data_IF_271460152318
#
_entry.id   IF_271460152318
#
_cell.length_a   1.000
_cell.length_b   1.000
_cell.length_c   1.000
_cell.angle_alpha   90.00
_cell.angle_beta   90.00
_cell.angle_gamma   90.00
#
_symmetry.space_group_name_H-M   'P 1'
#
loop_
_entity.id
_entity.type
_entity.pdbx_description
1 polymer ?
#
# COMPACT_ATOMS: atom_id res chain seq x y z
N UNK A 1 30.75 -6.75 11.09
CA UNK A 1 29.84 -6.72 9.60
C UNK A 1 28.17 -6.25 10.25
N UNK A 2 27.96 -4.99 10.52
CA UNK A 2 26.64 -4.71 10.99
C UNK A 2 25.64 -5.45 10.66
N UNK A 3 24.34 -5.98 11.07
CA UNK A 3 23.35 -5.99 10.45
C UNK A 3 22.76 -4.36 9.99
N UNK A 4 22.74 -4.17 8.97
CA UNK A 4 21.90 -3.02 8.33
C UNK A 4 20.17 -3.66 8.61
N UNK A 5 19.61 -2.92 9.52
CA UNK A 5 18.20 -2.34 9.87
C UNK A 5 17.67 -1.82 8.70
N UNK A 6 17.74 -2.71 7.50
CA UNK A 6 17.14 -1.95 6.43
C UNK A 6 15.87 -1.00 6.28
N UNK A 7 16.31 0.44 5.92
CA UNK A 7 15.17 1.36 6.16
C UNK A 7 14.17 1.36 5.34
N UNK A 8 13.35 1.14 5.95
CA UNK A 8 11.85 0.54 5.47
C UNK A 8 10.62 2.03 5.49
N UNK A 9 10.31 2.63 4.34
CA UNK A 9 9.13 3.40 4.08
C UNK A 9 8.13 2.62 4.70
N UNK A 10 6.92 3.17 4.98
CA UNK A 10 5.45 2.38 5.01
C UNK A 10 4.38 2.96 4.40
N UNK A 11 3.56 2.20 3.72
CA UNK A 11 2.41 2.72 2.60
C UNK A 11 1.67 1.64 3.64
N UNK A 12 0.18 1.94 3.11
CA UNK A 12 -0.52 1.55 4.23
C UNK A 12 -2.00 1.40 3.14
N UNK A 13 -3.10 0.47 3.35
CA UNK A 13 -3.88 0.31 2.54
C UNK A 13 -5.14 -0.31 3.14
N UNK A 14 -6.49 0.08 3.67
CA UNK A 14 -7.53 -0.39 3.95
C UNK A 14 -7.98 -1.05 2.59
N UNK A 15 -8.09 -2.85 2.87
CA UNK A 15 -8.78 -3.52 1.95
C UNK A 15 -10.06 -3.35 1.89
N UNK A 16 -10.97 -3.32 0.74
CA UNK A 16 -12.30 -3.46 0.65
C UNK A 16 -12.89 -5.08 1.50
N UNK A 17 -14.30 -4.53 2.16
CA UNK A 17 -14.85 -5.70 2.46
C UNK A 17 -14.87 -7.08 1.88
N UNK A 18 -14.44 -8.33 2.23
CA UNK A 18 -13.90 -9.29 1.97
C UNK A 18 -12.43 -9.49 1.45
N UNK A 19 -12.08 -8.63 0.58
CA UNK A 19 -10.48 -8.38 -0.13
C UNK A 19 -9.53 -8.45 1.24
N UNK A 20 -9.48 -8.36 2.38
CA UNK A 20 -8.51 -8.29 3.35
C UNK A 20 -7.64 -9.52 3.54
N UNK A 21 -8.05 -10.60 3.80
CA UNK A 21 -7.29 -11.76 3.71
C UNK A 21 -6.54 -12.38 2.44
N UNK A 22 -7.22 -12.30 1.31
CA UNK A 22 -6.95 -12.14 -0.03
C UNK A 22 -5.48 -11.56 -0.05
N UNK A 23 -5.58 -10.56 -0.16
CA UNK A 23 -4.50 -9.44 -0.40
C UNK A 23 -3.58 -9.64 0.64
N UNK A 24 -3.28 -9.73 1.54
CA UNK A 24 -2.62 -10.13 2.71
C UNK A 24 -1.96 -11.10 2.58
N UNK A 25 -2.64 -12.84 2.22
CA UNK A 25 -2.17 -14.28 2.17
C UNK A 25 -1.53 -13.56 0.63
N UNK A 26 -2.35 -13.74 -0.54
CA UNK A 26 -1.64 -13.94 -1.85
C UNK A 26 -1.48 -12.32 -2.36
N UNK A 27 -1.53 -11.23 -2.13
CA UNK A 27 -1.08 -10.25 -2.50
C UNK A 27 -1.98 -9.69 -3.24
N UNK A 28 -1.63 -8.59 -4.33
CA UNK A 28 -1.99 -8.10 -5.40
C UNK A 28 -2.51 -8.42 -6.24
N UNK A 29 -3.09 -8.98 -7.15
CA UNK A 29 -3.55 -9.45 -8.48
C UNK A 29 -4.15 -8.35 -9.40
N UNK A 30 -3.49 -7.97 -10.45
CA UNK A 30 -4.03 -7.34 -11.23
C UNK A 30 -5.62 -7.40 -11.97
N UNK A 31 -6.14 -8.97 -11.45
CA UNK A 31 -7.57 -9.19 -11.83
C UNK A 31 -8.47 -8.68 -11.06
N UNK A 32 -8.18 -7.92 -9.40
CA UNK A 32 -9.06 -7.51 -8.81
C UNK A 32 -8.57 -5.91 -9.08
N UNK A 33 -8.24 -5.18 -9.73
CA UNK A 33 -7.78 -3.87 -10.01
C UNK A 33 -8.37 -3.47 -11.69
N UNK A 34 -9.70 -4.59 -12.37
CA UNK A 34 -9.66 -4.26 -14.00
C UNK A 34 -10.78 -3.64 -14.04
N UNK A 35 -11.56 -2.68 -12.98
CA UNK A 35 -11.95 -1.55 -13.49
C UNK A 35 -11.68 -0.05 -13.24
N UNK A 36 -11.87 0.99 -13.70
CA UNK A 36 -11.34 2.44 -13.73
C UNK A 36 -9.65 2.31 -13.90
N UNK A 37 -9.14 3.46 -13.37
CA UNK A 37 -7.38 3.31 -13.61
C UNK A 37 -6.58 2.47 -13.04
N UNK A 38 -7.02 1.14 -12.80
CA UNK A 38 -6.24 -0.25 -13.05
C UNK A 38 -5.08 0.38 -11.92
N UNK A 39 -5.03 0.97 -10.50
CA UNK A 39 -4.14 0.82 -9.74
C UNK A 39 -4.85 0.55 -8.31
N UNK A 40 -3.87 0.02 -7.31
CA UNK A 40 -3.96 -0.03 -6.36
C UNK A 40 -3.76 1.18 -5.33
N UNK A 41 -4.35 1.61 -4.69
CA UNK A 41 -4.59 2.62 -3.92
C UNK A 41 -4.02 2.46 -2.49
N UNK A 42 -2.64 3.45 -2.15
CA UNK A 42 -2.67 3.02 -0.78
C UNK A 42 -1.95 4.69 -0.15
N UNK A 43 -1.90 4.62 1.20
CA UNK A 43 -1.75 6.17 1.53
C UNK A 43 -0.52 6.06 2.67
N UNK A 44 0.12 7.13 2.45
CA UNK A 44 1.59 7.31 3.15
C UNK A 44 1.67 7.32 4.60
N UNK A 45 0.84 7.64 4.97
CA UNK A 45 0.13 8.33 6.47
C UNK A 45 -0.87 6.88 6.91
N UNK A 46 -0.72 6.65 8.19
CA UNK A 46 -1.54 5.40 8.79
C UNK A 46 -2.87 5.83 8.97
N UNK A 47 -3.22 6.99 9.13
CA UNK A 47 -4.37 7.72 9.90
C UNK A 47 -5.33 7.88 8.43
N UNK A 48 -4.98 7.96 7.12
CA UNK A 48 -5.99 7.78 6.05
C UNK A 48 -6.39 6.50 5.91
N UNK A 49 -5.00 5.57 5.58
CA UNK A 49 -6.08 4.55 5.68
C UNK A 49 -6.95 3.99 6.66
N UNK A 50 -6.55 4.67 8.19
CA UNK A 50 -7.66 4.05 9.55
C UNK A 50 -8.71 4.53 9.72
N UNK A 51 -8.60 5.41 8.20
CA UNK A 51 -10.24 6.59 8.34
C UNK A 51 -11.19 5.20 7.27
N UNK A 52 -10.59 5.01 6.25
CA UNK A 52 -11.48 3.65 5.35
C UNK A 52 -11.44 2.57 6.19
N UNK A 53 -10.71 2.09 6.74
CA UNK A 53 -10.95 0.66 7.31
C UNK A 53 -12.32 0.44 8.49
N UNK A 54 -12.24 1.76 8.78
CA UNK A 54 -13.58 2.05 9.67
C UNK A 54 -15.00 1.81 8.91
N UNK A 55 -14.86 2.11 7.70
CA UNK A 55 -16.03 1.74 6.88
C UNK A 55 -15.94 0.22 5.91
N UNK A 56 -14.53 -0.49 5.60
CA UNK A 56 -14.53 -1.58 5.32
C UNK A 56 -14.59 -2.61 6.19
N UNK A 57 -14.15 -2.45 7.36
CA UNK A 57 -14.08 -3.28 8.78
C UNK A 57 -12.99 -4.37 8.31
N UNK A 58 -12.10 -4.35 7.35
CA UNK A 58 -10.87 -5.11 7.36
C UNK A 58 -9.89 -4.86 7.90
N UNK A 59 -9.89 -3.53 8.57
CA UNK A 59 -8.40 -2.46 9.30
C UNK A 59 -7.03 -2.50 8.39
N UNK A 60 -5.69 -2.35 8.33
CA UNK A 60 -4.94 -1.59 7.24
C UNK A 60 -3.82 -2.88 7.08
N UNK A 61 -3.61 -3.04 5.90
CA UNK A 61 -2.61 -3.64 5.93
C UNK A 61 -1.14 -2.82 5.43
N UNK A 62 -0.11 -2.71 6.12
CA UNK A 62 0.88 -2.31 5.89
C UNK A 62 1.87 -2.95 5.04
N UNK A 63 2.84 -1.98 4.23
CA UNK A 63 3.89 -2.93 3.49
C UNK A 63 5.15 -2.22 3.56
N UNK A 64 6.13 -2.61 4.28
CA UNK A 64 7.86 -2.35 4.47
C UNK A 64 8.09 -2.35 3.37
N UNK A 65 8.38 -1.40 2.49
CA UNK A 65 9.17 -0.88 1.31
C UNK A 65 10.56 -0.35 1.71
N UNK A 66 11.85 -1.09 0.97
CA UNK A 66 13.04 -0.69 1.38
C UNK A 66 13.16 0.75 0.86
N UNK A 67 13.66 1.57 1.44
CA UNK A 67 13.64 2.85 1.29
C UNK A 67 14.42 3.58 0.15
N UNK A 68 15.85 2.64 -0.60
CA UNK A 68 15.95 2.39 -2.08
C UNK A 68 14.68 2.64 -3.46
N UNK A 69 14.31 1.35 -2.69
CA UNK A 69 12.79 0.90 -4.08
C UNK A 69 12.01 2.07 -4.02
N UNK A 70 11.32 2.40 -2.59
CA UNK A 70 10.04 3.29 -2.64
C UNK A 70 10.71 4.65 -3.44
N UNK A 71 12.21 5.47 -3.42
CA UNK A 71 12.41 6.70 -4.10
C UNK A 71 12.69 6.10 -5.99
N UNK A 72 12.79 5.12 -5.77
CA UNK A 72 13.32 5.05 -7.11
C UNK A 72 12.11 4.87 -7.91
N UNK A 73 11.33 3.77 -7.58
CA UNK A 73 10.04 2.86 -8.03
C UNK A 73 8.63 3.87 -7.96
N UNK A 74 8.55 4.30 -6.22
CA UNK A 74 7.05 4.26 -5.87
C UNK A 74 6.63 6.07 -5.86
N UNK A 75 7.57 6.29 -5.01
CA UNK A 75 7.87 7.90 -5.22
C UNK A 75 7.39 8.80 -6.17
N UNK A 76 7.27 8.35 -7.02
CA UNK A 76 6.79 9.04 -8.39
C UNK A 76 5.25 8.97 -8.05
N UNK A 77 4.86 8.07 -7.48
CA UNK A 77 2.97 8.19 -7.70
C UNK A 77 2.68 9.03 -6.80
N UNK A 78 3.39 9.62 -5.59
CA UNK A 78 3.34 10.39 -4.24
C UNK A 78 2.27 11.54 -4.98
N UNK A 79 0.73 11.89 -4.37
CA UNK A 79 -0.16 13.12 -4.39
C UNK A 79 -0.78 13.45 -3.46
N UNK A 80 -1.24 14.92 -3.22
CA UNK A 80 -2.18 14.90 -2.05
C UNK A 80 -3.58 14.79 -2.53
N UNK A 81 -3.50 13.82 -1.39
CA UNK A 81 -4.88 13.80 -1.22
C UNK A 81 -6.14 14.68 -1.05
N UNK A 82 -7.19 14.82 -1.55
CA UNK A 82 -7.70 15.69 -1.91
C UNK A 82 -7.39 17.53 -1.42
N UNK A 83 -5.97 17.26 -2.08
CA UNK A 83 -5.69 18.86 -2.14
C UNK A 83 -5.15 19.21 -0.38
N UNK A 84 -5.14 17.52 0.19
CA UNK A 84 -4.90 18.42 1.92
C UNK A 84 -3.46 17.62 1.99
N UNK A 85 -3.01 17.50 3.16
CA UNK A 85 -1.61 17.21 3.37
C UNK A 85 -1.07 15.93 3.69
N UNK A 86 -1.84 15.00 3.90
CA UNK A 86 -2.10 13.45 3.58
C UNK A 86 -1.40 13.26 2.19
N UNK A 87 -0.61 12.14 2.19
CA UNK A 87 0.07 11.64 0.64
C UNK A 87 -1.06 10.23 0.13
N UNK A 88 -1.51 10.26 -0.87
CA UNK A 88 -1.68 8.68 -1.64
C UNK A 88 -0.94 8.73 -2.55
N UNK A 89 -1.24 7.32 -2.84
CA UNK A 89 -0.28 6.48 -3.95
C UNK A 89 -1.12 5.42 -4.76
N UNK A 90 -1.70 5.94 -6.23
CA UNK A 90 -2.17 4.70 -6.93
C UNK A 90 -1.17 4.68 -7.79
N UNK A 91 -0.78 3.03 -7.20
CA UNK A 91 0.06 1.97 -7.91
C UNK A 91 -0.18 1.54 -9.08
N UNK A 92 0.56 1.48 -10.16
CA UNK A 92 -0.27 0.68 -11.47
C UNK A 92 0.12 -0.81 -11.57
N UNK A 93 -0.51 -1.47 -12.03
CA UNK A 93 -0.14 -2.84 -12.20
C UNK A 93 1.16 -3.13 -12.35
N UNK A 94 2.38 -2.12 -12.96
CA UNK A 94 3.44 -2.27 -13.51
C UNK A 94 4.11 -2.40 -12.56
N UNK A 95 4.21 -2.29 -11.29
CA UNK A 95 4.62 -1.87 -9.40
C UNK A 95 4.51 -2.98 -8.84
N UNK A 96 3.01 -3.85 -9.20
CA UNK A 96 2.62 -5.17 -8.35
C UNK A 96 3.99 -6.40 -7.99
N UNK A 97 4.74 -6.45 -8.38
CA UNK A 97 5.93 -6.92 -8.22
C UNK A 97 6.44 -6.50 -6.84
N UNK A 98 6.79 -4.91 -6.55
CA UNK A 98 7.54 -4.82 -5.29
C UNK A 98 6.32 -4.44 -4.21
N UNK A 99 4.74 -4.70 -4.72
CA UNK A 99 4.21 -4.89 -3.55
C UNK A 99 4.17 -6.32 -2.95
N UNK A 100 4.30 -7.09 -3.32
CA UNK A 100 3.81 -8.49 -3.47
C UNK A 100 5.32 -9.20 -3.12
N UNK A 101 6.56 -8.28 -3.54
CA UNK A 101 8.02 -9.23 -2.65
C UNK A 101 8.18 -8.47 -1.48
N UNK A 102 7.86 -7.15 -1.00
CA UNK A 102 7.51 -6.62 0.41
C UNK A 102 6.95 -7.20 1.67
N UNK A 103 7.06 -7.36 2.61
CA UNK A 103 6.51 -7.53 4.18
C UNK A 103 5.09 -7.04 4.10
N UNK A 104 4.53 -7.50 4.34
CA UNK A 104 3.35 -7.12 5.07
C UNK A 104 2.42 -6.97 6.40
N UNK A 105 2.43 -6.31 7.17
CA UNK A 105 1.63 -6.69 8.35
C UNK A 105 0.07 -6.16 8.24
N UNK A 106 -0.73 -6.90 8.83
CA UNK A 106 -2.27 -6.74 8.81
C UNK A 106 -2.36 -6.35 10.36
N UNK A 107 -2.92 -5.36 10.31
CA UNK A 107 -3.77 -4.06 11.57
C UNK A 107 -4.89 -4.44 11.60
N UNK A 108 -5.56 -5.15 12.68
CA UNK A 108 -7.16 -5.77 12.31
C UNK A 108 -7.88 -4.62 13.68
#
# INVERSE_FOLDING_TARGET
MKCDCLNTVSIFKAPQRGKGADQYNNGYNTKDFCDGDQCAYFAKDKSLAEDYAKHYGEGVIELKVPQEVYESRLKIYEYKYQGGSQIELPIPHSEFDILNSVERIWHK
#
